data_IF_673897984490
#
_entry.id   IF_673897984490
#
_cell.length_a   1.000
_cell.length_b   1.000
_cell.length_c   1.000
_cell.angle_alpha   90.00
_cell.angle_beta   90.00
_cell.angle_gamma   90.00
#
_symmetry.space_group_name_H-M   'P 1'
#
loop_
_entity.id
_entity.type
_entity.pdbx_description
1 polymer ?
#
# COMPACT_ATOMS: atom_id res chain seq x y z
N UNK A 1 -8.05 17.35 7.25
CA UNK A 1 -8.67 16.24 7.62
C UNK A 1 -7.49 15.14 7.71
N UNK A 2 -7.26 13.95 8.90
CA UNK A 2 -6.52 12.85 8.67
C UNK A 2 -7.77 11.83 7.96
N UNK A 3 -6.94 11.12 6.91
CA UNK A 3 -7.42 10.30 6.24
C UNK A 3 -7.77 8.89 7.65
N UNK A 4 -8.64 8.11 7.79
CA UNK A 4 -9.15 7.13 8.43
C UNK A 4 -9.20 5.81 7.28
N UNK A 5 -7.40 5.29 8.25
CA UNK A 5 -6.83 4.18 7.14
C UNK A 5 -6.93 2.98 8.26
N UNK A 6 -7.10 2.06 8.09
CA UNK A 6 -6.99 0.68 8.44
C UNK A 6 -6.59 -0.69 7.58
N UNK A 7 -5.68 -1.42 8.08
CA UNK A 7 -4.78 -2.51 6.90
C UNK A 7 -4.89 -3.85 7.46
N UNK A 8 -5.27 -4.65 7.13
CA UNK A 8 -5.94 -6.22 7.31
C UNK A 8 -4.81 -6.97 6.55
N UNK A 9 -4.74 -8.31 7.00
CA UNK A 9 -4.04 -9.46 5.81
C UNK A 9 -4.95 -9.34 4.74
N UNK A 10 -6.30 -9.36 4.99
CA UNK A 10 -7.39 -9.51 3.58
C UNK A 10 -7.95 -8.41 2.82
N UNK A 11 -7.50 -7.16 3.78
CA UNK A 11 -8.28 -5.99 3.64
C UNK A 11 -7.97 -4.41 3.74
N UNK A 12 -7.58 -3.76 2.81
CA UNK A 12 -7.75 -2.18 3.17
C UNK A 12 -9.04 -1.49 3.33
N UNK A 13 -8.74 -0.36 4.14
CA UNK A 13 -9.93 0.31 4.66
C UNK A 13 -9.51 1.82 4.64
N UNK A 14 -10.28 2.84 3.64
CA UNK A 14 -10.17 4.09 3.39
C UNK A 14 -10.91 5.14 3.59
N UNK A 15 -11.51 5.71 4.77
CA UNK A 15 -12.31 6.29 4.94
C UNK A 15 -13.68 5.79 4.63
N UNK A 16 -13.91 4.99 5.24
CA UNK A 16 -14.97 3.70 5.58
C UNK A 16 -15.28 2.95 3.79
N UNK A 17 -14.24 2.76 2.73
CA UNK A 17 -14.50 2.21 1.34
C UNK A 17 -13.61 0.95 2.09
N UNK A 18 -13.77 0.28 1.45
CA UNK A 18 -12.83 -1.00 1.61
C UNK A 18 -12.66 -1.75 0.51
N UNK A 19 -11.04 -2.20 0.45
CA UNK A 19 -10.79 -2.92 -0.93
C UNK A 19 -10.15 -4.76 -0.85
N UNK A 20 -10.09 -5.62 -1.16
CA UNK A 20 -9.82 -6.91 -0.84
C UNK A 20 -8.61 -6.83 -1.51
N UNK A 21 -7.87 -7.13 -0.56
CA UNK A 21 -6.26 -7.24 -1.09
C UNK A 21 -5.51 -8.50 -0.82
N UNK A 22 -3.98 -8.83 -1.34
CA UNK A 22 -3.09 -9.49 -1.16
C UNK A 22 -1.80 -8.50 -0.84
N UNK A 23 -1.07 -9.51 0.52
CA UNK A 23 0.24 -8.62 0.75
C UNK A 23 1.62 -10.26 0.46
N UNK A 24 2.29 -8.80 0.04
CA UNK A 24 3.42 -9.69 -0.40
C UNK A 24 5.16 -9.15 0.83
N UNK A 25 5.52 -10.24 1.14
CA UNK A 25 6.83 -9.08 1.62
C UNK A 25 7.99 -9.75 0.83
N UNK A 26 8.84 -9.25 0.58
CA UNK A 26 10.29 -9.25 -0.43
C UNK A 26 10.96 -10.23 0.26
N UNK A 27 11.99 -10.58 -0.15
CA UNK A 27 12.14 -10.90 -1.77
C UNK A 27 11.18 -12.29 -2.25
N UNK A 28 10.47 -12.07 -2.88
CA UNK A 28 9.82 -13.04 -3.87
C UNK A 28 10.52 -13.42 -5.32
N UNK A 29 11.14 -12.58 -5.53
CA UNK A 29 12.08 -13.02 -6.88
C UNK A 29 13.38 -12.20 -6.54
N UNK A 30 14.75 -12.75 -7.32
CA UNK A 30 15.81 -11.96 -7.41
C UNK A 30 15.38 -10.53 -7.96
N UNK A 31 16.16 -9.18 -7.40
CA UNK A 31 16.43 -8.30 -7.54
C UNK A 31 15.46 -7.13 -6.93
N UNK A 32 14.17 -7.81 -6.36
CA UNK A 32 13.36 -7.27 -5.33
C UNK A 32 14.09 -6.82 -3.86
N UNK A 33 14.37 -5.93 -3.43
CA UNK A 33 14.16 -5.58 -2.03
C UNK A 33 13.83 -6.41 -1.29
N UNK A 34 14.04 -6.86 -0.08
CA UNK A 34 13.59 -7.74 0.90
C UNK A 34 13.19 -7.38 2.04
N UNK A 35 12.81 -5.78 2.02
CA UNK A 35 12.00 -5.13 3.20
C UNK A 35 11.21 -4.03 2.08
N UNK A 36 10.92 -4.52 0.67
CA UNK A 36 9.73 -4.22 -0.29
C UNK A 36 8.45 -5.03 0.15
N UNK A 37 7.51 -4.38 0.95
CA UNK A 37 6.31 -4.56 0.75
C UNK A 37 5.54 -4.33 -0.05
N UNK A 38 4.52 -5.43 -1.29
CA UNK A 38 3.52 -5.53 -2.58
C UNK A 38 2.14 -5.63 -1.57
N UNK A 39 1.41 -4.40 -1.60
CA UNK A 39 0.01 -4.68 -1.33
C UNK A 39 -1.21 -4.42 -3.07
N UNK A 40 -1.32 -5.62 -3.22
CA UNK A 40 -1.99 -5.69 -4.27
C UNK A 40 -3.76 -5.61 -4.05
N UNK A 41 -4.56 -5.18 -4.54
CA UNK A 41 -5.75 -5.59 -5.30
C UNK A 41 -6.05 -6.77 -6.04
N UNK A 42 -7.00 -7.29 -5.15
CA UNK A 42 -7.50 -8.21 -5.39
C UNK A 42 -8.50 -8.68 -6.80
N UNK A 43 -8.99 -7.32 -7.05
CA UNK A 43 -9.87 -6.89 -8.12
C UNK A 43 -9.41 -6.20 -9.13
N UNK A 44 -7.81 -6.16 -9.19
CA UNK A 44 -6.38 -5.73 -10.26
C UNK A 44 -6.68 -4.15 -10.13
N UNK A 45 -7.63 -3.66 -9.71
CA UNK A 45 -7.81 -2.40 -9.65
C UNK A 45 -8.11 -1.65 -8.09
N UNK A 46 -7.58 -0.34 -7.29
CA UNK A 46 -7.69 0.27 -6.01
C UNK A 46 -9.61 0.95 -6.13
N UNK A 47 -10.15 1.22 -5.59
CA UNK A 47 -11.37 2.07 -5.50
C UNK A 47 -11.14 3.66 -5.92
N UNK A 48 -11.77 4.74 -5.96
CA UNK A 48 -11.46 6.28 -6.50
C UNK A 48 -11.25 6.35 -4.87
N UNK A 49 -10.27 7.14 -4.86
CA UNK A 49 -10.40 7.77 -3.33
C UNK A 49 -9.01 6.98 -2.77
N UNK A 50 -8.48 5.88 -3.35
CA UNK A 50 -7.58 5.63 -2.56
C UNK A 50 -6.18 5.79 -2.81
N UNK A 51 -6.07 6.17 -3.86
CA UNK A 51 -4.75 6.82 -4.60
C UNK A 51 -4.79 8.15 -3.79
N UNK A 52 -5.53 9.22 -3.57
CA UNK A 52 -5.52 10.46 -3.36
C UNK A 52 -5.05 10.13 -1.61
N UNK A 53 -5.63 9.40 -0.91
CA UNK A 53 -5.72 8.98 0.81
C UNK A 53 -4.41 8.79 0.76
N UNK A 54 -3.76 7.82 0.24
CA UNK A 54 -2.74 7.10 0.41
C UNK A 54 -1.18 7.51 -0.37
N UNK A 55 -1.70 8.05 -1.15
CA UNK A 55 -0.51 9.27 -1.84
C UNK A 55 0.15 10.61 -0.45
N UNK A 56 1.10 9.46 -0.43
CA UNK A 56 1.63 10.29 0.73
C UNK A 56 2.62 11.45 -0.04
N UNK A 57 2.21 12.67 0.11
CA UNK A 57 2.90 13.86 0.19
C UNK A 57 4.17 14.01 0.46
N UNK A 58 4.88 12.99 -0.45
CA UNK A 58 6.63 12.94 0.03
C UNK A 58 7.35 14.62 -0.24
N UNK A 59 7.18 15.17 0.55
CA UNK A 59 8.21 16.79 0.40
C UNK A 59 9.27 16.52 -0.07
N UNK A 60 9.85 15.31 -0.86
CA UNK A 60 11.33 15.37 -1.18
C UNK A 60 11.32 14.94 -2.60
N UNK A 61 10.29 14.94 -3.52
CA UNK A 61 10.11 14.58 -4.92
C UNK A 61 9.43 13.66 -5.32
N UNK A 62 8.58 14.79 -6.09
CA UNK A 62 7.22 14.43 -6.94
C UNK A 62 7.14 13.25 -7.67
N UNK A 63 7.25 12.53 -6.80
CA UNK A 63 7.36 10.64 -6.98
C UNK A 63 6.58 9.52 -6.49
N UNK A 64 4.86 9.51 -7.41
CA UNK A 64 4.30 8.74 -6.83
C UNK A 64 5.07 7.08 -7.21
N UNK A 65 6.17 6.82 -7.12
CA UNK A 65 6.65 5.32 -7.09
C UNK A 65 6.08 4.68 -6.16
N UNK A 66 5.12 4.95 -5.07
CA UNK A 66 4.45 3.81 -4.03
C UNK A 66 2.92 3.27 -5.39
N UNK A 67 2.60 3.91 -5.87
CA UNK A 67 0.89 3.54 -6.32
C UNK A 67 1.50 3.20 -7.71
N UNK A 68 1.23 1.77 -7.97
CA UNK A 68 0.95 1.46 -9.71
C UNK A 68 -0.59 0.98 -9.65
N UNK A 69 -1.40 0.87 -10.70
CA UNK A 69 -3.17 1.05 -10.81
C UNK A 69 -3.37 -0.59 -9.56
N UNK A 70 -2.90 -1.78 -9.78
CA UNK A 70 -3.36 -2.93 -8.80
C UNK A 70 -2.57 -2.97 -7.64
N UNK A 71 -1.36 -2.03 -7.23
CA UNK A 71 -0.68 -2.34 -6.48
C UNK A 71 -0.22 -0.94 -5.60
N UNK A 72 0.69 -1.39 -4.32
CA UNK A 72 1.04 -0.50 -3.89
C UNK A 72 2.35 -1.04 -3.05
N UNK A 73 3.57 -0.02 -3.48
CA UNK A 73 4.76 -0.99 -3.12
C UNK A 73 5.19 0.67 -2.06
N UNK A 74 5.52 -0.58 -0.62
CA UNK A 74 5.43 -0.31 0.52
C UNK A 74 7.07 -0.07 0.93
N UNK A 75 8.07 0.96 1.34
CA UNK A 75 9.32 0.98 1.96
C UNK A 75 9.25 1.15 3.42
N UNK A 76 10.40 0.62 4.10
CA UNK A 76 10.65 1.34 5.36
C UNK A 76 10.16 2.99 5.48
N UNK A 77 9.52 3.50 6.17
CA UNK A 77 9.11 4.93 6.34
C UNK A 77 7.49 4.87 6.23
N UNK A 78 7.11 4.26 5.40
CA UNK A 78 5.87 4.64 4.48
C UNK A 78 4.83 4.38 5.76
N UNK A 79 3.43 4.94 6.11
CA UNK A 79 3.00 5.28 6.96
C UNK A 79 1.81 3.92 7.32
N UNK A 80 2.05 2.80 6.51
CA UNK A 80 1.12 1.59 6.21
C UNK A 80 3.08 0.22 6.31
N UNK A 81 3.58 0.68 6.55
CA UNK A 81 4.61 -0.35 6.11
C UNK A 81 4.08 -0.92 7.85
N UNK A 82 4.56 -0.65 9.06
CA UNK A 82 4.36 -1.80 9.76
C UNK A 82 3.44 -2.17 10.08
N UNK A 83 1.94 -1.90 9.54
CA UNK A 83 0.91 -2.39 9.21
C UNK A 83 1.05 -3.72 8.39
N UNK A 84 1.47 -3.20 7.53
CA UNK A 84 1.55 -4.29 6.31
C UNK A 84 2.92 -5.40 6.31
N UNK A 85 3.34 -5.02 7.58
CA UNK A 85 4.49 -5.87 7.69
C UNK A 85 4.12 -7.15 8.87
N UNK A 86 3.22 -6.52 9.39
CA UNK A 86 2.20 -7.52 10.72
C UNK A 86 1.31 -8.32 10.14
N UNK A 87 0.83 -7.69 9.39
CA UNK A 87 -0.12 -8.77 8.19
C UNK A 87 0.61 -9.28 7.31
N UNK A 88 1.71 -9.69 6.47
CA UNK A 88 2.13 -9.90 5.57
C UNK A 88 2.37 -11.96 6.05
#
# INVERSE_FOLDING_TARGET
MKNRITLSAKFLTVNGTRAGIQISAGPWISGVPAELIKVRCKKGTFPAGFREALTIENNSDSREDYFEADCIRLMPGHALYDAAKAAA
#
